data_IF_830942620520
#
_entry.id   IF_830942620520
#
_cell.length_a   1.000
_cell.length_b   1.000
_cell.length_c   1.000
_cell.angle_alpha   90.00
_cell.angle_beta   90.00
_cell.angle_gamma   90.00
#
_symmetry.space_group_name_H-M   'P 1'
#
loop_
_entity.id
_entity.type
_entity.pdbx_description
1 polymer ?
#
# COMPACT_ATOMS: atom_id res chain seq x y z
N UNK A 1 -4.48 9.10 11.84
CA UNK A 1 -5.06 7.65 10.97
C UNK A 1 -6.81 8.48 10.90
N UNK A 2 -7.33 7.79 10.10
CA UNK A 2 -8.87 7.53 9.99
C UNK A 2 -9.08 6.25 9.58
N UNK A 3 -10.48 5.52 9.82
CA UNK A 3 -11.17 4.87 9.47
C UNK A 3 -12.62 4.61 8.88
N UNK A 4 -12.55 3.75 7.64
CA UNK A 4 -13.84 3.30 7.10
C UNK A 4 -14.40 1.84 6.92
N UNK A 5 -15.05 1.68 7.45
CA UNK A 5 -15.61 0.49 7.73
C UNK A 5 -15.92 -0.18 9.17
N UNK A 6 -16.67 -0.70 9.51
CA UNK A 6 -16.44 -1.82 10.93
C UNK A 6 -15.57 -1.88 11.77
N UNK A 7 -15.26 -1.41 12.74
CA UNK A 7 -14.23 -1.84 13.87
C UNK A 7 -13.70 -3.13 13.96
N UNK A 8 -14.61 -4.15 13.95
CA UNK A 8 -14.13 -5.31 14.07
C UNK A 8 -13.89 -5.89 12.92
N UNK A 9 -14.10 -5.30 11.88
CA UNK A 9 -14.12 -5.51 10.71
C UNK A 9 -11.96 -6.67 10.09
N UNK A 10 -11.93 -6.92 9.25
CA UNK A 10 -10.56 -7.12 8.99
C UNK A 10 -9.96 -6.00 8.48
N UNK A 11 -8.89 -6.02 9.14
CA UNK A 11 -7.80 -4.85 9.48
C UNK A 11 -7.16 -4.64 7.82
N UNK A 12 -7.33 -3.49 7.36
CA UNK A 12 -6.82 -2.98 5.98
C UNK A 12 -5.71 -1.81 6.39
N UNK A 13 -4.57 -1.94 6.57
CA UNK A 13 -4.23 -0.65 6.67
C UNK A 13 -3.00 -0.17 5.31
N UNK A 14 -4.04 1.55 5.16
CA UNK A 14 -3.41 2.03 3.81
C UNK A 14 -2.19 3.16 4.07
N UNK A 15 -1.38 3.05 3.18
CA UNK A 15 0.26 3.86 3.83
C UNK A 15 -0.36 4.49 2.37
N UNK A 16 0.34 5.72 2.32
CA UNK A 16 0.69 6.71 1.59
C UNK A 16 1.73 6.92 0.71
N UNK A 17 1.65 7.35 -0.46
CA UNK A 17 2.85 7.85 -1.48
C UNK A 17 3.82 9.16 -0.43
N UNK A 18 5.04 8.97 -0.96
CA UNK A 18 6.22 10.21 -0.36
C UNK A 18 6.40 11.67 -1.16
N UNK A 19 7.07 12.21 -0.76
CA UNK A 19 7.57 13.79 -1.66
C UNK A 19 8.94 13.91 -1.38
N UNK A 20 9.24 14.42 -2.41
CA UNK A 20 10.68 15.14 -2.48
C UNK A 20 11.30 15.88 -1.13
N UNK A 21 10.30 17.04 -1.06
CA UNK A 21 10.35 17.67 -0.26
C UNK A 21 9.90 17.03 1.02
N UNK A 22 10.47 17.64 2.21
CA UNK A 22 10.14 17.51 4.15
C UNK A 22 8.79 18.59 4.01
N UNK A 23 7.94 17.67 4.07
CA UNK A 23 6.44 18.28 3.75
C UNK A 23 5.71 17.33 5.07
N UNK A 24 4.66 18.31 5.50
CA UNK A 24 3.81 17.54 7.02
C UNK A 24 3.02 16.72 5.89
N UNK A 25 2.67 15.80 6.52
CA UNK A 25 1.50 14.69 6.60
C UNK A 25 0.37 15.53 5.42
N UNK A 26 -0.33 14.31 4.38
CA UNK A 26 -1.52 14.98 3.79
C UNK A 26 -2.42 13.70 3.96
N UNK A 27 -3.76 13.42 3.22
CA UNK A 27 -4.56 12.14 2.43
C UNK A 27 -4.16 12.28 1.40
N UNK A 28 -3.51 10.82 1.07
CA UNK A 28 -3.44 10.51 -0.24
C UNK A 28 -4.95 10.61 -1.10
N UNK A 29 -4.55 11.13 -2.13
CA UNK A 29 -5.92 11.18 -3.20
C UNK A 29 -5.76 10.13 -3.56
N UNK A 30 -5.11 9.23 -4.10
CA UNK A 30 -4.95 7.51 -4.57
C UNK A 30 -5.58 7.05 -3.57
N UNK A 31 -5.22 6.90 -2.62
CA UNK A 31 -6.04 6.08 -0.92
C UNK A 31 -7.10 6.54 -0.67
N UNK A 32 -7.37 7.90 -0.85
CA UNK A 32 -9.12 8.29 -0.42
C UNK A 32 -9.54 7.12 -1.37
N UNK A 33 -9.51 7.77 -3.54
CA UNK A 33 -10.30 7.13 -4.05
C UNK A 33 -10.52 5.66 -3.59
N UNK A 34 -9.05 4.90 -3.52
CA UNK A 34 -9.32 3.53 -3.20
C UNK A 34 -10.28 2.99 -2.14
N UNK A 35 -10.07 3.60 -1.34
CA UNK A 35 -10.84 3.36 -0.10
C UNK A 35 -12.36 3.42 -0.57
N UNK A 36 -12.88 4.38 -0.99
CA UNK A 36 -14.09 5.13 -0.85
C UNK A 36 -14.69 3.96 -2.30
N UNK A 37 -14.05 3.22 -3.18
CA UNK A 37 -14.74 2.56 -4.17
C UNK A 37 -14.19 1.06 -3.63
N UNK A 38 -13.30 0.26 -2.71
CA UNK A 38 -13.55 -0.78 -1.85
C UNK A 38 -14.57 -0.86 -0.47
N UNK A 39 -14.71 0.09 -0.02
CA UNK A 39 -15.41 0.10 1.20
C UNK A 39 -16.98 -0.63 0.81
N UNK A 40 -17.44 -0.41 0.23
CA UNK A 40 -18.82 -0.36 -0.14
C UNK A 40 -18.63 -1.90 -0.90
N UNK A 41 -17.55 -2.39 -1.50
CA UNK A 41 -17.82 -4.06 -1.66
C UNK A 41 -17.42 -4.81 -0.81
N UNK A 42 -16.66 -4.60 0.50
CA UNK A 42 -15.87 -5.48 1.52
C UNK A 42 -16.05 -4.66 2.61
N UNK A 43 -18.07 -5.19 3.18
CA UNK A 43 -18.33 -4.25 4.01
C UNK A 43 -17.94 -4.98 5.61
N UNK A 44 -17.30 -6.37 5.56
CA UNK A 44 -16.62 -6.85 7.24
C UNK A 44 -14.81 -6.18 6.71
N UNK A 45 -14.63 -4.86 5.84
CA UNK A 45 -13.13 -4.40 6.22
C UNK A 45 -12.97 -3.19 6.77
N UNK A 46 -12.15 -3.37 8.03
CA UNK A 46 -11.85 -1.81 8.14
C UNK A 46 -10.66 -1.23 7.78
N UNK A 47 -10.91 -0.92 6.80
CA UNK A 47 -9.78 0.64 6.16
C UNK A 47 -9.40 1.50 7.30
N UNK A 48 -8.36 1.79 7.14
CA UNK A 48 -7.28 2.54 7.96
C UNK A 48 -6.51 3.39 7.32
N UNK A 49 -6.73 4.06 6.96
CA UNK A 49 -5.77 5.37 6.43
C UNK A 49 -4.70 6.31 6.90
N UNK A 50 -3.33 6.05 7.05
CA UNK A 50 -2.34 6.40 7.48
C UNK A 50 -2.37 7.64 7.13
N UNK A 51 -1.98 9.14 7.96
CA UNK A 51 -1.12 9.96 7.64
C UNK A 51 0.07 10.42 8.62
N UNK A 52 1.12 10.59 8.15
CA UNK A 52 2.23 10.62 8.58
C UNK A 52 2.30 11.71 9.24
N UNK A 53 3.38 12.12 10.00
CA UNK A 53 3.21 13.29 10.64
C UNK A 53 4.45 14.12 10.13
N UNK A 54 5.39 13.70 9.23
CA UNK A 54 5.92 14.01 8.46
C UNK A 54 6.68 12.98 7.09
N UNK A 55 6.05 13.97 6.15
CA UNK A 55 5.67 12.75 4.45
C UNK A 55 7.75 13.08 3.89
N UNK A 56 8.33 12.23 3.63
CA UNK A 56 9.29 12.90 2.70
C UNK A 56 10.00 11.71 2.25
N UNK A 57 10.79 10.85 1.30
CA UNK A 57 11.92 9.94 1.10
C UNK A 57 12.72 9.92 1.84
N UNK A 58 13.24 11.45 2.19
CA UNK A 58 14.15 11.15 2.94
C UNK A 58 14.14 11.15 4.38
N UNK A 59 13.32 10.96 4.96
CA UNK A 59 12.50 10.32 6.37
C UNK A 59 12.05 9.27 6.22
N UNK A 60 12.37 8.71 5.41
CA UNK A 60 11.06 6.99 5.58
C UNK A 60 11.08 6.19 7.09
N UNK A 61 12.17 6.01 7.59
CA UNK A 61 12.52 5.42 8.95
C UNK A 61 11.20 6.06 10.18
N UNK A 62 11.08 7.64 9.44
CA UNK A 62 9.75 8.34 10.42
C UNK A 62 8.44 8.31 10.07
N UNK A 63 8.43 7.99 8.59
CA UNK A 63 6.89 7.20 8.18
C UNK A 63 6.74 5.61 8.69
N UNK A 64 7.80 5.13 8.93
CA UNK A 64 8.00 3.68 9.08
C UNK A 64 7.41 3.65 10.51
N UNK A 65 7.82 4.73 11.01
CA UNK A 65 7.74 4.35 12.67
C UNK A 65 5.96 4.83 12.88
N UNK A 66 5.55 6.18 11.57
CA UNK A 66 4.00 6.08 12.11
C UNK A 66 3.24 5.01 11.43
N UNK A 67 3.46 3.93 10.67
CA UNK A 67 2.91 3.18 10.03
C UNK A 67 2.97 1.80 11.23
N UNK A 68 4.41 2.06 11.73
CA UNK A 68 4.02 0.65 12.86
C UNK A 68 3.14 1.20 14.03
N UNK A 69 3.26 2.66 14.74
CA UNK A 69 2.01 2.99 15.31
C UNK A 69 0.99 3.09 15.30
N UNK A 70 0.57 3.12 13.54
CA UNK A 70 -1.19 2.63 13.31
C UNK A 70 -1.05 1.39 13.24
N UNK A 71 -0.11 0.66 13.21
CA UNK A 71 -0.74 -0.91 13.38
C UNK A 71 -0.94 -1.43 14.97
N UNK A 72 -0.06 -0.52 15.61
CA UNK A 72 -0.40 -0.37 17.62
C UNK A 72 -1.80 -0.26 17.64
N UNK A 73 -2.58 0.88 17.09
CA UNK A 73 -3.53 1.36 17.39
C UNK A 73 -4.60 0.72 16.69
N UNK A 74 -4.11 0.11 15.68
CA UNK A 74 -5.20 -0.64 15.44
C UNK A 74 -5.90 -1.49 16.33
N UNK A 75 -7.41 -1.61 16.83
CA UNK A 75 -8.44 -2.48 17.54
C UNK A 75 -8.22 -3.80 16.30
N UNK A 76 -7.74 -5.16 16.72
CA UNK A 76 -7.76 -6.33 16.50
C UNK A 76 -8.00 -7.44 17.33
N UNK A 77 -9.47 -7.32 18.11
CA UNK A 77 -9.47 -8.42 18.78
C UNK A 77 -9.78 -9.41 18.37
N UNK A 78 -10.01 -10.34 17.45
CA UNK A 78 -9.81 -11.42 17.11
C UNK A 78 -8.70 -11.95 16.44
N UNK A 79 -7.09 -11.16 16.59
CA UNK A 79 -5.97 -11.02 16.19
C UNK A 79 -5.80 -11.77 14.95
N UNK A 80 -6.64 -11.39 13.79
CA UNK A 80 -6.69 -11.39 12.66
C UNK A 80 -5.13 -10.40 11.78
N UNK A 81 -4.94 -11.26 11.24
CA UNK A 81 -3.42 -10.69 10.44
C UNK A 81 -3.64 -9.49 9.40
N UNK A 82 -3.13 -8.30 9.26
CA UNK A 82 -3.26 -7.33 9.03
C UNK A 82 -2.91 -7.11 7.62
N UNK A 83 -3.60 -6.84 6.27
CA UNK A 83 -3.13 -6.24 5.12
C UNK A 83 -2.33 -5.17 5.23
N UNK A 84 -1.56 -4.93 5.08
CA UNK A 84 -0.77 -3.50 4.44
C UNK A 84 -0.86 -3.27 2.73
N UNK A 85 -1.34 -1.96 2.56
CA UNK A 85 -1.90 -1.58 1.35
C UNK A 85 -0.49 -0.25 1.32
N UNK A 86 0.40 -0.06 0.56
CA UNK A 86 1.49 0.73 0.35
C UNK A 86 1.45 0.78 -1.06
N UNK A 87 0.83 2.65 -1.01
CA UNK A 87 1.32 3.30 -2.72
C UNK A 87 2.50 3.62 -2.77
N UNK A 88 3.38 3.48 -3.83
CA UNK A 88 4.62 4.43 -4.34
C UNK A 88 5.92 4.23 -3.05
N UNK A 89 6.11 5.43 -2.20
CA UNK A 89 6.67 5.22 -1.21
C UNK A 89 6.22 4.74 -0.11
N UNK A 90 4.91 4.64 -0.01
CA UNK A 90 4.37 3.59 1.17
C UNK A 90 4.43 2.16 1.00
N UNK A 91 4.93 1.47 -0.19
CA UNK A 91 5.48 0.34 -0.64
C UNK A 91 6.75 0.16 0.35
N UNK A 92 7.89 0.89 0.23
CA UNK A 92 8.80 0.67 0.84
C UNK A 92 7.87 0.76 2.63
N UNK A 93 7.53 1.88 3.35
CA UNK A 93 6.91 1.90 3.95
C UNK A 93 6.33 1.08 4.93
N UNK A 94 5.41 -0.26 3.89
CA UNK A 94 4.53 -1.14 4.01
C UNK A 94 5.87 -2.29 4.35
N UNK A 95 6.68 -2.42 3.96
CA UNK A 95 7.67 -3.47 3.27
C UNK A 95 8.51 -3.51 5.09
N UNK A 96 8.83 -1.76 5.52
CA UNK A 96 9.63 -1.54 6.37
C UNK A 96 8.83 -1.93 8.25
N UNK A 97 7.63 -2.15 7.96
CA UNK A 97 6.85 -2.36 9.04
C UNK A 97 6.19 -3.94 8.90
N UNK A 98 6.53 -4.32 7.49
CA UNK A 98 6.21 -5.63 7.60
C UNK A 98 6.73 -6.78 8.72
N UNK A 99 7.08 -6.60 9.68
CA UNK A 99 7.97 -7.01 11.05
C UNK A 99 7.36 -7.25 12.09
N UNK A 100 5.91 -5.86 12.15
CA UNK A 100 5.20 -6.14 13.08
C UNK A 100 4.05 -7.38 13.28
N UNK A 101 3.98 -8.08 14.14
CA UNK A 101 3.48 -9.16 14.27
C UNK A 101 1.88 -9.23 13.96
N UNK A 102 1.79 -8.25 14.11
CA UNK A 102 0.15 -8.45 13.43
C UNK A 102 -0.04 -8.59 11.67
N UNK A 103 1.22 -8.36 11.05
CA UNK A 103 0.76 -7.90 9.69
C UNK A 103 1.30 -9.41 9.05
N UNK A 104 0.26 -9.63 8.21
CA UNK A 104 0.26 -10.85 7.38
C UNK A 104 0.55 -11.30 6.12
N UNK A 105 0.01 -9.96 5.45
CA UNK A 105 0.73 -9.41 4.48
C UNK A 105 0.51 -8.07 3.59
N UNK A 106 1.39 -7.62 2.60
CA UNK A 106 1.57 -6.24 2.46
C UNK A 106 1.13 -6.52 0.74
N UNK A 107 0.47 -5.46 0.24
CA UNK A 107 0.40 -4.91 -1.37
C UNK A 107 0.98 -3.69 -1.72
N UNK A 108 1.78 -3.70 -2.22
CA UNK A 108 2.44 -2.82 -2.93
C UNK A 108 1.74 -2.15 -4.45
N UNK A 109 1.30 -0.94 -4.21
CA UNK A 109 1.13 -0.59 -5.18
C UNK A 109 2.10 0.61 -5.76
N UNK A 110 2.21 -0.35 -7.24
CA UNK A 110 3.74 1.30 -7.46
C UNK A 110 4.51 1.29 -6.91
N UNK A 111 5.21 0.20 -5.76
CA UNK A 111 6.08 -0.01 -4.65
C UNK A 111 7.05 1.13 -4.93
N UNK A 112 7.87 2.23 -4.72
CA UNK A 112 9.51 2.42 -4.42
C UNK A 112 10.08 0.81 -3.27
N UNK A 113 11.07 0.30 -3.76
CA UNK A 113 11.48 -0.54 -3.05
C UNK A 113 13.09 -0.86 -3.28
N UNK A 114 13.73 0.45 -2.78
CA UNK A 114 15.01 0.68 -3.15
C UNK A 114 15.82 -0.52 -2.16
N UNK A 115 16.97 -0.70 -2.78
CA UNK A 115 18.21 -2.09 -2.28
C UNK A 115 18.69 -1.61 -1.01
N UNK A 116 18.87 -0.84 -0.49
CA UNK A 116 19.09 -0.47 1.01
C UNK A 116 18.01 -0.66 1.95
N UNK A 117 16.59 -1.07 1.28
CA UNK A 117 15.83 -1.44 2.48
C UNK A 117 15.90 -2.92 2.95
N UNK A 118 15.49 -2.71 4.29
CA UNK A 118 15.47 -4.24 4.70
C UNK A 118 14.35 -4.64 4.29
N UNK A 119 14.42 -6.08 3.79
CA UNK A 119 13.35 -6.67 3.61
C UNK A 119 12.73 -8.37 4.40
N UNK A 120 14.06 -8.26 5.30
CA UNK A 120 14.15 -9.10 6.50
C UNK A 120 12.30 -9.58 6.71
N UNK A 121 11.89 -8.36 7.31
CA UNK A 121 10.51 -8.15 8.11
C UNK A 121 9.23 -8.90 6.97
N UNK A 122 9.52 -9.31 5.59
CA UNK A 122 8.54 -10.16 4.65
C UNK A 122 8.52 -11.86 5.30
N UNK A 123 10.06 -11.61 6.15
CA UNK A 123 10.12 -13.76 6.17
C UNK A 123 8.47 -13.77 7.19
N UNK A 124 7.69 -15.09 6.54
CA UNK A 124 7.14 -16.04 6.75
C UNK A 124 5.41 -14.81 6.72
N UNK A 125 5.34 -13.97 5.50
CA UNK A 125 4.24 -13.15 4.77
C UNK A 125 4.09 -13.14 3.24
N UNK A 126 3.11 -12.81 3.04
CA UNK A 126 3.11 -12.33 1.34
C UNK A 126 3.05 -10.74 1.34
N UNK A 127 3.85 -10.60 -0.06
CA UNK A 127 3.51 -9.57 -0.93
C UNK A 127 3.10 -10.26 -2.40
N UNK A 128 2.11 -8.73 -2.50
CA UNK A 128 1.69 -8.36 -3.93
C UNK A 128 2.16 -7.00 -4.26
N UNK A 129 2.84 -7.55 -5.88
CA UNK A 129 3.62 -5.99 -6.48
C UNK A 129 2.42 -5.82 -7.63
N UNK A 130 1.50 -4.72 -7.65
CA UNK A 130 0.78 -4.41 -8.37
C UNK A 130 1.33 -2.88 -9.02
N UNK A 131 2.00 -2.77 -10.35
CA UNK A 131 2.99 -1.95 -11.18
C UNK A 131 1.67 -1.30 -12.58
N UNK A 132 2.38 0.09 -12.35
CA UNK A 132 1.60 0.26 -13.92
C UNK A 132 2.98 0.19 -14.97
N UNK A 133 1.87 -0.10 -16.73
CA UNK A 133 3.24 -0.41 -17.37
C UNK A 133 3.37 0.82 -17.56
N UNK A 134 2.96 2.33 -17.66
CA UNK A 134 3.36 3.50 -18.24
C UNK A 134 4.31 4.37 -16.93
N UNK A 135 4.43 3.74 -15.56
CA UNK A 135 4.43 4.35 -14.54
C UNK A 135 6.26 4.97 -14.51
N UNK A 136 6.51 6.02 -14.33
CA UNK A 136 7.81 7.21 -14.76
C UNK A 136 8.10 7.32 -16.12
N UNK A 137 7.13 6.82 -16.86
CA UNK A 137 7.06 7.25 -18.35
C UNK A 137 6.58 8.74 -18.64
N UNK A 138 5.93 9.26 -17.97
CA UNK A 138 5.37 10.77 -18.25
C UNK A 138 6.21 11.68 -17.13
N UNK A 139 6.50 12.56 -18.42
CA UNK A 139 7.73 13.56 -17.92
C UNK A 139 6.79 14.63 -16.85
N UNK A 140 7.79 15.03 -15.72
CA UNK A 140 6.95 15.76 -14.75
C UNK A 140 6.10 14.82 -13.69
N UNK A 141 5.39 13.65 -14.19
CA UNK A 141 4.81 12.91 -13.14
C UNK A 141 6.03 12.15 -12.42
N UNK A 142 5.81 12.29 -11.24
CA UNK A 142 7.20 11.16 -10.50
C UNK A 142 6.15 9.90 -10.59
N UNK A 143 7.10 8.78 -10.50
CA UNK A 143 6.79 7.46 -10.67
C UNK A 143 7.96 6.77 -10.00
N UNK A 144 7.30 5.17 -10.50
CA UNK A 144 8.11 4.43 -10.31
C UNK A 144 8.13 3.25 -11.12
N UNK A 145 9.26 3.47 -11.98
CA UNK A 145 9.37 2.51 -13.45
C UNK A 145 8.95 1.16 -13.23
N UNK A 146 8.46 0.57 -14.01
CA UNK A 146 7.88 -1.22 -13.92
C UNK A 146 9.53 -1.91 -13.44
N UNK A 147 10.68 -1.01 -13.99
CA UNK A 147 12.27 -2.03 -13.67
C UNK A 147 12.61 -1.97 -11.99
N UNK A 148 12.17 -0.77 -11.61
CA UNK A 148 12.12 -0.67 -10.47
C UNK A 148 11.81 -1.38 -9.12
N UNK A 149 10.29 -1.07 -9.59
CA UNK A 149 9.54 -2.54 -8.45
C UNK A 149 9.48 -4.07 -8.84
N UNK A 150 10.44 -4.46 -10.06
CA UNK A 150 10.44 -5.50 -10.45
C UNK A 150 11.42 -5.93 -9.79
N UNK A 151 12.64 -5.43 -9.57
CA UNK A 151 13.79 -5.80 -9.01
C UNK A 151 13.41 -5.84 -7.85
N UNK A 152 12.77 -5.05 -6.77
CA UNK A 152 12.24 -5.27 -5.64
C UNK A 152 11.64 -6.38 -5.24
N UNK A 153 10.65 -6.75 -6.43
CA UNK A 153 10.22 -7.98 -6.17
C UNK A 153 10.79 -9.29 -6.31
N UNK A 154 12.00 -9.32 -6.79
CA UNK A 154 12.50 -10.20 -7.35
C UNK A 154 13.73 -10.75 -6.46
N UNK A 155 14.35 -9.27 -5.54
CA UNK A 155 15.22 -9.65 -4.52
C UNK A 155 14.29 -10.16 -3.29
N UNK A 156 13.09 -9.81 -2.45
CA UNK A 156 12.32 -10.41 -2.23
C UNK A 156 11.75 -12.05 -2.41
N UNK A 157 11.86 -12.24 -3.94
CA UNK A 157 11.79 -13.77 -3.98
C UNK A 157 13.15 -14.19 -3.54
N UNK A 158 14.15 -13.89 -4.37
CA UNK A 158 15.51 -14.63 -3.45
C UNK A 158 15.80 -14.70 -2.09
N UNK A 159 15.07 -13.65 -1.70
CA UNK A 159 14.83 -14.18 -0.27
C UNK A 159 13.56 -15.17 0.71
N UNK A 160 13.32 -15.83 -0.44
CA UNK A 160 12.53 -16.99 0.06
C UNK A 160 10.66 -16.25 0.14
N UNK A 161 10.48 -14.94 0.01
CA UNK A 161 9.29 -14.51 0.49
C UNK A 161 8.34 -15.00 -0.79
N UNK A 162 7.22 -15.39 -0.83
CA UNK A 162 5.84 -15.64 -1.59
C UNK A 162 5.56 -14.84 -1.64
N UNK A 163 6.06 -14.01 -3.04
CA UNK A 163 5.47 -13.23 -3.89
C UNK A 163 5.15 -13.23 -4.93
N UNK A 164 4.10 -12.29 -5.42
CA UNK A 164 3.47 -12.24 -7.44
C UNK A 164 3.64 -10.57 -7.39
N UNK A 165 3.62 -10.76 -8.70
CA UNK A 165 3.96 -9.26 -9.52
C UNK A 165 2.88 -9.33 -10.79
N UNK A 166 2.07 -8.16 -10.54
CA UNK A 166 1.14 -7.85 -11.38
C UNK A 166 0.97 -6.54 -12.42
N UNK A 167 1.21 -7.04 -13.40
CA UNK A 167 1.56 -5.63 -14.46
C UNK A 167 0.06 -5.02 -14.89
N UNK A 168 -0.45 -3.76 -14.63
CA UNK A 168 -1.56 -2.88 -15.50
C UNK A 168 -0.99 -2.29 -16.77
N UNK A 169 -1.32 -2.95 -17.77
CA UNK A 169 -0.89 -2.16 -19.34
C UNK A 169 -2.03 -0.73 -19.27
N UNK A 170 -0.99 0.29 -19.55
CA UNK A 170 -1.53 1.18 -19.64
C UNK A 170 -1.80 2.14 -18.70
N UNK A 171 -1.59 1.90 -17.13
CA UNK A 171 -1.72 2.57 -16.45
C UNK A 171 -0.79 2.98 -15.77
N UNK A 172 -0.99 4.51 -15.22
CA UNK A 172 0.37 5.63 -14.74
C UNK A 172 0.20 5.72 -13.12
N UNK A 173 1.26 6.03 -12.76
CA UNK A 173 1.54 6.53 -11.24
C UNK A 173 0.25 6.26 -10.30
N UNK A 174 -0.43 7.74 -10.37
CA UNK A 174 -1.66 7.83 -9.79
C UNK A 174 -2.57 7.15 -9.96
N UNK A 175 -3.17 6.78 -9.16
CA UNK A 175 -4.45 5.95 -9.14
C UNK A 175 -5.45 6.59 -9.53
N UNK A 176 -5.65 8.46 -8.77
CA UNK A 176 -6.36 9.09 -8.76
C UNK A 176 -5.65 10.53 -8.72
N UNK A 177 -6.70 11.87 -8.96
CA UNK A 177 -6.08 12.98 -9.24
C UNK A 177 -6.90 13.94 -8.34
N UNK A 178 -6.59 14.74 -7.53
CA UNK A 178 -7.20 15.79 -7.15
C UNK A 178 -7.77 16.49 -8.47
N UNK A 179 -9.08 17.03 -8.35
CA UNK A 179 -9.72 17.67 -9.24
C UNK A 179 -11.07 18.57 -8.24
N UNK A 180 -10.69 19.80 -8.39
CA UNK A 180 -11.99 20.53 -7.84
C UNK A 180 -12.11 19.96 -6.35
N UNK A 181 -11.07 19.73 -5.64
CA UNK A 181 -11.26 19.49 -4.10
C UNK A 181 -11.40 17.63 -4.29
N UNK A 182 -11.74 16.93 -5.33
CA UNK A 182 -12.18 15.50 -5.64
C UNK A 182 -11.32 14.50 -5.70
N UNK A 183 -10.96 13.67 -5.43
CA UNK A 183 -9.83 12.24 -6.17
C UNK A 183 -11.17 11.86 -7.07
N UNK A 184 -10.57 12.23 -8.62
CA UNK A 184 -10.87 11.32 -9.86
C UNK A 184 -10.11 10.40 -9.93
N UNK A 185 -10.52 9.45 -10.86
CA UNK A 185 -9.99 8.10 -11.09
C UNK A 185 -8.73 8.76 -12.94
N UNK A 186 -8.06 7.99 -12.04
CA UNK A 186 -6.75 8.34 -13.35
C UNK A 186 -7.25 6.74 -14.27
N UNK A 187 -6.42 6.52 -15.49
CA UNK A 187 -6.72 5.69 -16.22
C UNK A 187 -6.18 4.36 -16.10
N UNK A 188 -7.49 3.40 -15.91
CA UNK A 188 -6.95 1.99 -15.74
C UNK A 188 -7.49 1.73 -13.90
N UNK A 189 -7.36 3.07 -12.69
CA UNK A 189 -7.93 2.78 -11.48
C UNK A 189 -8.79 1.86 -11.58
N UNK A 190 -9.97 1.29 -11.79
CA UNK A 190 -10.59 0.21 -11.52
C UNK A 190 -10.21 -0.66 -11.73
N UNK A 191 -8.70 -1.29 -12.72
CA UNK A 191 -7.82 -2.32 -12.61
C UNK A 191 -7.50 -2.63 -11.36
N UNK A 192 -6.81 -1.06 -10.69
CA UNK A 192 -5.82 -1.28 -9.56
C UNK A 192 -7.01 -2.08 -8.65
N UNK A 193 -8.01 -1.13 -8.63
CA UNK A 193 -9.15 -1.62 -7.08
C UNK A 193 -9.39 -3.30 -7.52
N UNK A 194 -10.13 -3.53 -8.73
CA UNK A 194 -9.77 -4.83 -8.77
C UNK A 194 -8.75 -5.86 -8.12
N UNK A 195 -8.05 -5.33 -8.40
CA UNK A 195 -6.66 -6.84 -8.06
C UNK A 195 -6.52 -6.07 -6.52
N UNK A 196 -6.81 -4.82 -5.78
CA UNK A 196 -6.77 -5.19 -4.32
C UNK A 196 -7.49 -5.52 -3.76
N UNK A 197 -8.99 -5.55 -4.35
CA UNK A 197 -10.28 -6.22 -3.95
C UNK A 197 -9.66 -7.56 -3.92
N UNK A 198 -8.97 -8.33 -4.99
CA UNK A 198 -8.75 -9.41 -4.86
C UNK A 198 -7.76 -10.19 -3.51
N UNK A 199 -7.00 -9.07 -3.72
CA UNK A 199 -5.70 -9.21 -2.40
C UNK A 199 -6.47 -9.43 -1.08
N UNK A 200 -7.73 -8.61 -0.76
CA UNK A 200 -8.56 -8.48 0.14
C UNK A 200 -9.46 -9.49 0.30
N UNK A 201 -9.89 -10.10 -0.27
CA UNK A 201 -10.64 -11.49 -0.58
C UNK A 201 -9.80 -12.60 -0.06
N UNK A 202 -8.58 -12.74 -0.54
CA UNK A 202 -7.94 -13.21 -0.25
C UNK A 202 -7.24 -13.78 1.47
N UNK A 203 -6.80 -12.64 1.60
CA UNK A 203 -6.84 -12.11 3.14
C UNK A 203 -7.61 -12.65 3.96
N UNK A 204 -9.10 -12.31 3.67
CA UNK A 204 -10.43 -13.00 3.92
C UNK A 204 -10.56 -14.62 4.29
N UNK A 205 -9.98 -14.94 3.41
CA UNK A 205 -10.53 -16.31 3.50
C UNK A 205 -9.22 -16.95 3.88
N UNK A 206 -7.88 -17.07 3.89
CA UNK A 206 -6.87 -17.02 4.81
C UNK A 206 -7.52 -17.25 6.09
N UNK A 207 -8.61 -16.28 6.91
CA UNK A 207 -8.61 -16.10 7.83
C UNK A 207 -9.82 -17.18 8.16
N UNK A 208 -10.58 -17.66 7.51
CA UNK A 208 -11.59 -18.58 7.17
C UNK A 208 -11.21 -20.44 7.51
N UNK A 209 -9.86 -20.09 7.13
CA UNK A 209 -9.47 -21.72 6.95
C UNK A 209 -8.32 -22.03 8.37
#
# INVERSE_FOLDING_TARGET
MRRTGPPEGLPVVCVNGGSAAVVPGDWSTSMEWLVGRLAPEHPGVAFHEVRYRTKSWNRLESCIEDAVAALDAVANPGGRPTLLVGFSMGGAVSIGAAGHPSVGAVVGLAPWIPDRLPIDGLQGRRLAVIQGSLDGWIPGVPGISPRSSRHGYERARAAGVPATYRLIHGAIHPIALRWRGRPVPAPRARTWARLVSAEIARAQAEEGA
#
